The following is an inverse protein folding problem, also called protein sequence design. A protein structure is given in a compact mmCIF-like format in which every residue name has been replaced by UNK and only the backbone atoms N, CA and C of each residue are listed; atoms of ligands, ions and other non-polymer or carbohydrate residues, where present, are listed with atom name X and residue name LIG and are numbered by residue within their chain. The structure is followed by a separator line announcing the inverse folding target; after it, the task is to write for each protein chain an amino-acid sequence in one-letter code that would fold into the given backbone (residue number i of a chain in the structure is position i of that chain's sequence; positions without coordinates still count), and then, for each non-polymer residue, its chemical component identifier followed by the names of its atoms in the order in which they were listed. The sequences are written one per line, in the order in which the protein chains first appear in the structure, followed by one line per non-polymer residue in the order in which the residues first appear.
data_IF_951432055970
#
_entry.id   IF_951432055970
#
_cell.length_a   1.000
_cell.length_b   1.000
_cell.length_c   1.000
_cell.angle_alpha   90.00
_cell.angle_beta   90.00
_cell.angle_gamma   90.00
#
_symmetry.space_group_name_H-M   'P 1'
#
loop_
_entity.id
_entity.type
_entity.pdbx_description
1 polymer ?
#
# COMPACT_ATOMS: atom_id res chain seq x y z
N UNK A 1 -13.41 -11.70 2.98
CA UNK A 1 -13.10 -10.70 2.48
C UNK A 1 -12.18 -9.75 3.78
N UNK A 2 -11.57 -9.05 3.65
CA UNK A 2 -10.32 -8.36 4.39
C UNK A 2 -10.25 -6.85 4.23
N UNK A 3 -10.11 -5.96 5.23
CA UNK A 3 -9.67 -4.25 5.06
C UNK A 3 -8.27 -4.69 5.46
N UNK A 4 -7.94 -3.29 4.61
CA UNK A 4 -6.89 -2.95 4.36
C UNK A 4 -6.36 -1.17 4.97
N UNK A 5 -5.88 -0.70 5.39
CA UNK A 5 -4.59 0.27 5.92
C UNK A 5 -3.91 0.73 4.84
N UNK A 6 -4.07 2.05 4.05
CA UNK A 6 -2.90 2.33 3.11
C UNK A 6 -1.95 3.64 3.45
N UNK A 7 -1.73 3.41 4.76
CA UNK A 7 -0.59 3.85 5.43
C UNK A 7 -1.08 5.66 5.93
N UNK A 8 -0.09 6.01 6.72
CA UNK A 8 -0.14 7.34 7.98
C UNK A 8 -1.22 7.00 8.54
N UNK A 9 -1.31 5.48 9.29
CA UNK A 9 -1.77 5.57 10.63
C UNK A 9 -1.78 6.75 11.67
N UNK A 10 -0.99 6.66 12.49
CA UNK A 10 -0.36 7.45 13.40
C UNK A 10 0.89 7.97 13.63
N UNK A 11 0.97 8.56 14.60
CA UNK A 11 2.36 9.29 15.28
C UNK A 11 2.82 7.86 15.96
N UNK A 12 3.47 8.24 16.49
CA UNK A 12 4.68 7.30 17.58
C UNK A 12 2.96 6.59 18.77
N UNK A 13 2.94 7.64 19.67
CA UNK A 13 2.36 6.88 20.71
C UNK A 13 1.25 6.41 20.19
N UNK A 14 0.27 6.76 18.82
CA UNK A 14 -1.41 6.10 18.10
C UNK A 14 -1.09 5.09 17.60
N UNK A 15 0.77 4.63 17.18
CA UNK A 15 0.38 3.05 16.36
C UNK A 15 -0.39 2.04 17.22
N UNK A 16 0.24 2.17 18.73
CA UNK A 16 0.24 1.11 19.72
C UNK A 16 -1.51 0.77 20.10
N UNK A 17 -2.25 2.40 20.30
CA UNK A 17 -3.40 2.68 20.58
C UNK A 17 -4.56 1.94 19.46
N UNK A 18 -3.89 2.22 18.18
CA UNK A 18 -4.44 2.02 16.71
C UNK A 18 -4.76 0.38 16.64
N UNK A 19 -3.44 0.00 17.03
CA UNK A 19 -3.57 -1.40 16.67
C UNK A 19 -4.64 -2.12 18.11
N UNK A 20 -4.77 -1.65 19.21
CA UNK A 20 -5.96 -2.21 20.37
C UNK A 20 -6.86 -1.98 19.60
N UNK A 21 -7.31 -1.61 18.19
CA UNK A 21 -8.57 -0.53 18.31
C UNK A 21 -9.17 -1.31 16.77
N UNK A 22 -8.15 -1.25 15.85
CA UNK A 22 -8.30 -2.28 14.24
C UNK A 22 -7.03 -3.10 14.20
N UNK A 23 -8.10 -4.18 14.34
CA UNK A 23 -7.15 -5.26 14.51
C UNK A 23 -8.09 -6.56 13.93
N UNK A 24 -7.05 -7.81 13.88
CA UNK A 24 -8.24 -9.24 13.30
C UNK A 24 -8.99 -9.15 14.44
N UNK A 25 -9.18 -9.53 14.83
CA UNK A 25 -9.88 -9.62 16.13
C UNK A 25 -11.01 -8.76 16.65
N UNK A 26 -10.41 -7.22 16.70
CA UNK A 26 -11.81 -6.26 16.69
C UNK A 26 -12.23 -5.77 15.32
N UNK A 27 -11.69 -6.07 14.45
CA UNK A 27 -12.66 -6.17 12.61
C UNK A 27 -13.31 -7.64 12.60
N UNK A 28 -13.33 -8.58 13.22
CA UNK A 28 -13.58 -9.88 12.53
C UNK A 28 -13.18 -10.01 11.01
N UNK A 29 -12.35 -9.94 10.71
CA UNK A 29 -11.53 -9.85 9.57
C UNK A 29 -10.46 -9.82 9.51
N UNK A 30 -9.30 -10.48 8.24
CA UNK A 30 -7.78 -10.33 8.12
C UNK A 30 -7.73 -8.49 8.10
N UNK A 31 -6.64 -7.89 8.71
CA UNK A 31 -6.61 -6.71 8.45
C UNK A 31 -4.69 -6.36 8.27
N UNK A 32 -4.93 -5.48 6.69
CA UNK A 32 -3.44 -5.27 6.25
C UNK A 32 -3.07 -4.31 6.41
N UNK A 33 -1.92 -3.95 6.60
CA UNK A 33 -1.43 -2.36 6.34
C UNK A 33 -0.12 -2.31 5.51
N UNK A 34 -0.77 -0.85 5.10
CA UNK A 34 0.65 -0.57 4.19
C UNK A 34 1.48 0.72 5.32
N UNK A 35 2.83 0.54 5.32
CA UNK A 35 3.48 2.31 5.91
C UNK A 35 3.25 3.26 5.37
N UNK A 36 2.77 4.30 5.74
CA UNK A 36 2.80 5.71 5.00
C UNK A 36 4.56 6.67 5.96
N UNK A 37 4.42 7.72 5.35
CA UNK A 37 5.69 8.30 5.38
C UNK A 37 5.69 9.03 7.11
N UNK A 38 4.24 9.07 7.55
CA UNK A 38 3.85 9.79 9.13
C UNK A 38 4.24 8.57 10.17
N UNK A 39 4.60 6.99 9.51
CA UNK A 39 4.21 6.50 9.86
C UNK A 39 5.68 5.73 10.52
N UNK A 40 6.54 6.26 9.69
CA UNK A 40 8.17 5.96 9.69
C UNK A 40 8.83 7.34 11.38
N UNK A 41 8.33 6.50 12.35
CA UNK A 41 8.36 7.73 13.83
C UNK A 41 9.71 7.38 14.47
N UNK A 42 10.10 5.97 14.57
CA UNK A 42 11.19 5.50 15.54
C UNK A 42 12.07 4.64 15.68
N UNK A 43 13.32 4.89 16.29
CA UNK A 43 14.85 3.70 16.15
C UNK A 43 15.48 4.51 15.08
N UNK A 44 16.74 3.73 15.13
CA UNK A 44 17.64 4.18 13.89
C UNK A 44 17.32 4.44 12.64
N UNK A 45 15.93 3.77 12.44
CA UNK A 45 15.05 3.18 11.04
C UNK A 45 14.18 3.91 11.88
N UNK A 46 12.92 4.26 10.54
CA UNK A 46 11.74 4.61 10.67
C UNK A 46 10.61 3.55 11.32
N UNK A 47 10.85 2.74 10.45
CA UNK A 47 10.16 1.44 10.31
C UNK A 47 10.40 0.41 11.40
N UNK A 48 11.18 0.66 12.32
CA UNK A 48 11.24 -0.70 13.24
C UNK A 48 9.87 -0.55 14.60
N UNK A 49 9.43 0.59 14.89
CA UNK A 49 8.49 0.43 15.63
C UNK A 49 7.12 0.28 15.21
N UNK A 50 7.06 0.51 13.36
CA UNK A 50 5.71 0.24 12.71
C UNK A 50 5.98 -1.64 12.66
N UNK A 51 6.79 -2.00 12.58
CA UNK A 51 7.10 -3.49 11.92
C UNK A 51 6.94 -4.37 13.94
N UNK A 52 7.36 -3.70 14.72
CA UNK A 52 7.04 -4.30 15.84
C UNK A 52 5.74 -4.81 16.12
N UNK A 53 4.92 -3.87 15.58
CA UNK A 53 3.48 -3.67 16.14
C UNK A 53 2.51 -4.24 15.07
N UNK A 54 2.72 -4.34 13.33
CA UNK A 54 2.21 -4.27 12.41
C UNK A 54 2.73 -5.43 11.60
N UNK A 55 3.75 -5.85 11.89
CA UNK A 55 4.99 -6.45 10.58
C UNK A 55 5.82 -6.18 9.20
N UNK A 56 5.60 -7.05 8.78
CA UNK A 56 7.16 -6.30 7.40
C UNK A 56 6.14 -5.57 7.02
N UNK A 57 7.24 -4.17 6.54
CA UNK A 57 6.65 -3.26 5.41
C UNK A 57 6.24 -3.64 3.97
N UNK A 58 6.74 -4.47 3.84
CA UNK A 58 6.21 -5.10 2.02
C UNK A 58 6.03 -6.60 2.08
N UNK A 59 4.96 -6.85 1.57
CA UNK A 59 5.09 -8.85 1.34
C UNK A 59 4.02 -8.88 0.39
N UNK A 60 3.61 -9.81 -0.03
CA UNK A 60 2.11 -10.09 -0.95
C UNK A 60 1.59 -11.29 0.11
N UNK A 61 0.58 -11.58 -0.70
CA UNK A 61 -0.76 -12.68 -0.27
C UNK A 61 -1.56 -13.42 -1.49
N UNK A 62 -1.86 -14.48 -1.48
CA UNK A 62 -3.15 -14.93 -2.29
C UNK A 62 -4.41 -15.19 -1.87
N UNK A 63 -5.46 -15.01 -2.32
CA UNK A 63 -6.77 -14.84 -2.39
C UNK A 63 -7.49 -15.36 -3.80
N UNK A 64 -8.07 -16.43 -3.63
CA UNK A 64 -8.37 -16.97 -4.71
C UNK A 64 -7.81 -16.70 -5.88
N UNK A 65 -7.35 -16.34 -7.43
CA UNK A 65 -7.11 -16.27 -8.45
C UNK A 65 -6.63 -14.50 -8.36
N UNK A 66 -6.09 -13.75 -7.10
CA UNK A 66 -5.54 -12.50 -7.26
C UNK A 66 -4.80 -12.63 -6.53
N UNK A 67 -3.37 -12.59 -6.62
CA UNK A 67 -2.22 -11.78 -6.25
C UNK A 67 -2.15 -10.38 -5.20
N UNK A 68 -2.07 -10.41 -4.21
CA UNK A 68 -2.37 -8.86 -3.68
C UNK A 68 -0.43 -8.49 -3.24
N UNK A 69 -0.22 -7.51 -3.59
CA UNK A 69 1.09 -6.90 -3.51
C UNK A 69 0.76 -5.75 -2.43
N UNK A 70 1.65 -6.12 -1.09
CA UNK A 70 2.02 -4.28 -0.60
C UNK A 70 3.24 -4.12 -0.59
N UNK A 71 3.41 -2.31 -1.30
CA UNK A 71 5.28 -2.19 -1.32
C UNK A 71 4.84 -1.11 -0.18
N UNK A 72 6.26 -0.90 0.81
CA UNK A 72 6.01 0.17 1.12
C UNK A 72 6.46 1.81 0.39
N UNK A 73 6.75 2.39 1.43
CA UNK A 73 7.14 4.16 1.21
C UNK A 73 8.63 3.93 1.28
N UNK A 74 9.69 4.81 0.89
CA UNK A 74 11.05 4.53 1.03
C UNK A 74 11.74 5.69 1.59
N UNK A 75 10.63 7.21 1.72
CA UNK A 75 10.53 8.34 2.67
C UNK A 75 9.85 8.65 3.46
N UNK A 76 10.13 9.32 4.64
CA UNK A 76 9.18 10.03 5.61
C UNK A 76 9.97 10.24 6.98
N UNK A 77 9.41 10.76 7.72
CA UNK A 77 10.00 12.12 9.30
C UNK A 77 10.76 11.22 9.73
N UNK A 78 11.37 10.13 9.66
CA UNK A 78 12.68 9.40 9.61
C UNK A 78 13.09 8.76 8.55
N UNK A 79 14.40 7.96 8.09
CA UNK A 79 14.92 7.81 7.47
C UNK A 79 14.92 5.86 7.47
N UNK A 80 14.45 5.18 6.72
CA UNK A 80 14.44 3.82 6.26
C UNK A 80 15.80 3.00 6.28
N UNK A 81 15.28 1.97 6.67
CA UNK A 81 16.92 0.25 6.31
C UNK A 81 16.88 0.08 5.06
N UNK A 82 15.69 0.22 4.20
CA UNK A 82 16.05 -0.33 2.77
C UNK A 82 15.46 0.75 1.85
N UNK A 83 15.69 0.37 0.31
CA UNK A 83 16.19 1.30 -0.04
C UNK A 83 15.09 1.13 -1.95
N UNK A 84 14.97 1.98 -2.65
CA UNK A 84 13.71 1.48 -3.33
C UNK A 84 14.45 0.64 -4.45
N UNK A 85 15.81 0.42 -4.51
CA UNK A 85 16.26 -0.80 -4.92
C UNK A 85 15.99 -2.06 -4.37
N UNK A 86 15.92 -2.32 -3.37
CA UNK A 86 15.51 -3.37 -1.97
C UNK A 86 13.91 -3.88 -3.00
N UNK A 87 13.30 -3.09 -2.18
CA UNK A 87 12.03 -3.47 -3.00
C UNK A 87 11.32 -3.74 -4.05
N UNK A 88 12.38 -2.92 -5.74
CA UNK A 88 12.27 -3.31 -6.56
C UNK A 88 12.63 -5.07 -6.67
N UNK A 89 13.87 -4.74 -6.00
CA UNK A 89 14.54 -6.84 -6.15
C UNK A 89 13.48 -7.75 -5.92
N UNK A 90 12.78 -7.62 -4.84
CA UNK A 90 11.88 -8.07 -3.66
C UNK A 90 10.82 -8.62 -5.10
N UNK A 91 9.79 -6.88 -5.74
CA UNK A 91 8.88 -7.13 -6.66
C UNK A 91 8.92 -7.84 -7.47
N UNK A 92 10.41 -7.69 -8.05
CA UNK A 92 10.46 -8.54 -9.14
C UNK A 92 10.13 -10.06 -9.05
N UNK A 93 11.04 -10.06 -8.23
CA UNK A 93 11.26 -12.06 -7.81
C UNK A 93 10.03 -12.41 -7.39
N UNK A 94 8.71 -11.74 -6.61
CA UNK A 94 7.68 -11.98 -6.51
C UNK A 94 6.92 -11.88 -7.79
N UNK A 95 6.77 -10.93 -8.68
CA UNK A 95 5.70 -11.01 -9.06
C UNK A 95 6.05 -12.31 -10.60
N UNK A 96 7.23 -12.81 -10.03
CA UNK A 96 8.04 -13.36 -11.42
C UNK A 96 7.36 -14.96 -11.27
N UNK A 97 6.90 -15.39 -9.64
CA UNK A 97 6.33 -16.15 -9.17
C UNK A 97 4.99 -16.11 -9.35
N UNK A 98 4.05 -15.18 -10.12
CA UNK A 98 2.62 -15.38 -10.39
C UNK A 98 2.38 -16.27 -11.61
N UNK A 99 1.30 -17.09 -11.50
CA UNK A 99 0.73 -18.18 -12.59
C UNK A 99 -0.28 -16.54 -13.66
N UNK A 100 -0.01 -17.35 -14.75
CA UNK A 100 -0.13 -16.38 -16.36
C UNK A 100 -1.42 -15.72 -16.11
N UNK A 101 -2.31 -16.34 -15.76
CA UNK A 101 -4.04 -15.44 -15.50
C UNK A 101 -4.37 -15.22 -13.98
N UNK A 102 -2.89 -15.22 -13.38
CA UNK A 102 -3.64 -14.43 -11.76
C UNK A 102 -3.36 -13.10 -11.94
N UNK A 103 -4.27 -12.68 -11.31
CA UNK A 103 -4.95 -10.84 -11.25
C UNK A 103 -3.67 -10.26 -10.33
N UNK A 104 -3.74 -9.01 -10.49
CA UNK A 104 -2.77 -7.95 -9.34
C UNK A 104 -3.42 -7.12 -9.22
N UNK A 105 -3.00 -7.17 -7.78
CA UNK A 105 -3.68 -5.87 -7.23
C UNK A 105 -2.88 -5.16 -6.11
N UNK A 106 -2.34 -3.29 -5.93
CA UNK A 106 -1.18 -3.68 -5.49
C UNK A 106 -2.00 -2.77 -4.49
N UNK A 107 -0.98 -2.57 -3.06
CA UNK A 107 -1.49 -1.69 -2.16
C UNK A 107 0.14 -1.02 -1.73
N UNK A 108 -0.04 0.17 -1.46
CA UNK A 108 0.83 1.61 -1.10
C UNK A 108 0.09 2.44 -0.56
N UNK A 109 1.39 3.37 -0.27
CA UNK A 109 0.67 4.43 0.66
C UNK A 109 0.65 5.94 -0.17
N UNK A 110 1.73 5.79 -1.20
CA UNK A 110 1.78 6.90 -2.28
C UNK A 110 2.20 6.41 -3.71
N UNK A 111 1.95 6.62 -4.76
CA UNK A 111 2.09 6.49 -6.36
C UNK A 111 3.86 6.50 -6.37
N UNK A 112 3.85 5.08 -7.38
CA UNK A 112 5.45 4.77 -7.86
C UNK A 112 6.30 5.98 -8.06
N UNK A 113 5.39 6.24 -9.25
CA UNK A 113 6.04 7.99 -9.57
C UNK A 113 4.67 8.99 -9.90
N UNK A 114 5.28 10.00 -9.44
CA UNK A 114 4.21 11.46 -10.55
C UNK A 114 3.82 11.11 -11.50
N UNK A 115 4.67 10.63 -12.50
CA UNK A 115 4.17 10.65 -14.23
C UNK A 115 4.02 9.20 -14.71
N UNK A 116 3.59 8.25 -14.08
CA UNK A 116 3.32 6.90 -14.33
C UNK A 116 2.97 6.05 -12.89
N UNK A 117 1.78 5.78 -12.38
CA UNK A 117 1.19 4.86 -11.31
C UNK A 117 2.19 3.72 -11.56
N UNK A 118 1.93 2.81 -13.06
CA UNK A 118 1.96 1.89 -13.08
C UNK A 118 3.76 0.80 -13.18
N UNK A 119 4.48 2.33 -13.28
CA UNK A 119 6.23 2.03 -13.37
C UNK A 119 6.69 2.15 -12.38
N UNK A 120 7.43 1.01 -11.86
CA UNK A 120 8.42 0.78 -10.64
C UNK A 120 9.84 1.78 -11.26
N UNK A 121 10.30 1.98 -10.65
CA UNK A 121 12.02 2.18 -11.19
C UNK A 121 12.70 2.48 -9.57
N UNK A 122 13.91 1.36 -9.73
CA UNK A 122 15.27 1.45 -9.25
C UNK A 122 15.70 2.57 -9.89
N UNK A 123 16.39 2.52 -10.84
CA UNK A 123 16.65 3.47 -11.54
C UNK A 123 16.45 3.23 -13.11
N UNK A 124 17.23 4.44 -14.08
CA UNK A 124 17.04 4.74 -15.44
C UNK A 124 17.11 3.01 -16.52
N UNK A 125 17.38 1.85 -15.67
CA UNK A 125 17.60 0.68 -16.30
C UNK A 125 16.66 -0.30 -16.05
N UNK A 126 16.52 -0.61 -14.33
CA UNK A 126 15.86 -1.17 -13.85
C UNK A 126 14.53 -1.02 -13.35
N UNK A 127 13.98 -1.09 -14.70
CA UNK A 127 12.18 -0.60 -14.85
C UNK A 127 11.21 -2.03 -14.67
N UNK A 128 10.21 -1.67 -14.04
CA UNK A 128 9.44 -2.87 -13.62
C UNK A 128 7.55 -1.93 -14.41
N UNK A 129 6.97 -2.33 -15.52
CA UNK A 129 6.30 -2.34 -15.63
C UNK A 129 4.89 -2.90 -15.41
N UNK A 130 4.08 -2.68 -14.46
CA UNK A 130 2.86 -3.67 -13.74
C UNK A 130 1.97 -3.88 -14.86
N UNK A 131 1.84 -2.63 -16.21
CA UNK A 131 0.70 -3.12 -16.87
C UNK A 131 1.05 -4.79 -18.14
N UNK A 132 2.59 -5.27 -18.00
CA UNK A 132 3.07 -6.46 -18.42
C UNK A 132 2.42 -7.41 -17.28
N UNK A 133 1.51 -7.33 -16.37
CA UNK A 133 1.49 -8.65 -15.29
C UNK A 133 -0.62 -8.37 -15.92
N UNK A 134 -1.61 -9.07 -15.56
CA UNK A 134 -2.45 -9.16 -15.56
C UNK A 134 -3.37 -7.67 -14.09
N UNK A 135 -2.64 -6.59 -14.14
CA UNK A 135 -2.78 -5.72 -13.61
C UNK A 135 -4.51 -5.13 -13.44
N UNK A 136 -4.96 -5.37 -12.25
CA UNK A 136 -6.27 -4.82 -11.90
C UNK A 136 -6.66 -3.48 -11.23
N UNK A 137 -5.52 -3.31 -10.54
CA UNK A 137 -6.00 -2.18 -9.34
C UNK A 137 -4.48 -1.61 -8.75
N UNK A 138 -4.51 -0.60 -8.24
CA UNK A 138 -3.28 0.33 -7.82
C UNK A 138 -4.15 1.05 -6.88
N UNK A 139 -3.83 0.66 -5.47
CA UNK A 139 -4.89 1.58 -4.49
C UNK A 139 -4.02 2.21 -3.10
N UNK A 140 -4.24 3.36 -3.26
CA UNK A 140 -3.71 4.11 -1.92
C UNK A 140 -4.26 5.22 -1.56
N UNK A 141 -3.37 5.78 -0.48
CA UNK A 141 -3.42 6.68 0.19
C UNK A 141 -2.83 8.30 0.06
N UNK A 142 -2.00 8.63 1.21
CA UNK A 142 -0.95 9.80 1.34
C UNK A 142 -1.83 11.37 0.89
N UNK A 143 -2.34 11.41 -0.68
CA UNK A 143 -3.07 12.67 -1.28
C UNK A 143 -4.21 13.25 -0.85
N UNK A 144 -4.90 12.65 0.56
CA UNK A 144 -5.98 13.13 0.99
C UNK A 144 -6.90 13.51 0.15
N UNK A 145 -7.45 12.79 -1.02
CA UNK A 145 -8.57 13.09 -2.07
C UNK A 145 -9.23 12.16 -1.97
N UNK A 146 -10.61 11.80 -2.49
CA UNK A 146 -10.98 10.96 -2.68
C UNK A 146 -11.17 10.59 -4.79
N UNK A 147 -10.72 9.97 -4.79
CA UNK A 147 -10.10 9.78 -6.39
C UNK A 147 -10.66 8.26 -7.17
N UNK A 148 -11.31 8.03 -7.97
CA UNK A 148 -10.98 6.86 -9.16
C UNK A 148 -11.09 7.36 -10.56
N UNK A 149 -10.40 6.50 -11.16
CA UNK A 149 -9.44 6.47 -12.37
C UNK A 149 -9.46 5.05 -13.16
N UNK A 150 -10.38 5.00 -14.31
CA UNK A 150 -9.64 3.85 -14.56
C UNK A 150 -8.72 3.99 -16.22
N UNK A 151 -8.10 3.69 -16.57
CA UNK A 151 -6.88 3.60 -17.49
C UNK A 151 -6.77 2.30 -18.30
N UNK A 152 -7.55 1.66 -19.48
CA UNK A 152 -7.29 0.86 -20.21
C UNK A 152 -7.19 -0.28 -19.34
N UNK A 153 -8.51 -0.50 -18.12
CA UNK A 153 -8.74 -1.74 -17.80
C UNK A 153 -8.25 -2.03 -16.06
N UNK A 154 -7.65 -0.58 -15.97
CA UNK A 154 -6.63 -0.75 -14.71
C UNK A 154 -7.18 0.35 -14.01
N UNK A 155 -7.40 0.23 -12.39
CA UNK A 155 -7.71 1.10 -11.86
C UNK A 155 -7.08 1.57 -10.76
N UNK A 156 -6.89 2.96 -11.07
CA UNK A 156 -6.08 3.67 -9.98
C UNK A 156 -7.34 4.75 -8.72
N UNK A 157 -7.10 4.14 -7.16
CA UNK A 157 -7.77 4.41 -6.71
C UNK A 157 -7.25 4.87 -4.99
N UNK A 158 -7.56 6.53 -4.84
CA UNK A 158 -7.10 7.00 -3.72
C UNK A 158 -8.66 7.10 -2.77
N UNK A 159 -8.13 6.92 -1.63
CA UNK A 159 -9.17 7.18 -0.53
C UNK A 159 -8.93 7.95 0.54
N UNK A 160 -9.59 9.20 0.71
CA UNK A 160 -9.64 10.21 1.86
C UNK A 160 -9.35 9.49 3.21
N UNK A 161 -9.23 10.86 4.31
CA UNK A 161 -9.10 10.40 5.14
C UNK A 161 -9.86 10.48 5.99
N UNK A 162 -10.17 9.18 7.21
CA UNK A 162 -11.17 9.05 8.24
C UNK A 162 -11.70 10.02 8.77
N UNK A 163 -10.67 10.44 9.93
CA UNK A 163 -10.73 12.04 10.38
C UNK A 163 -11.09 13.17 10.02
N UNK A 164 -10.14 13.42 8.69
CA UNK A 164 -10.44 14.86 8.31
C UNK A 164 -11.57 15.15 6.68
N UNK A 165 -11.53 13.60 6.43
CA UNK A 165 -11.90 13.64 4.50
C UNK A 165 -10.98 14.57 4.24
N UNK A 166 -11.34 14.41 2.64
CA UNK A 166 -10.29 14.86 1.57
C UNK A 166 -9.60 16.46 1.16
N UNK A 167 -8.77 16.90 0.98
CA UNK A 167 -8.16 17.94 0.70
C UNK A 167 -9.48 18.80 -0.52
N UNK A 168 -9.94 18.07 -1.19
CA UNK A 168 -10.62 17.63 -2.39
C UNK A 168 -12.52 18.44 -1.87
N UNK A 169 -12.42 18.85 -0.34
CA UNK A 169 -13.88 18.72 0.35
C UNK A 169 -14.70 17.63 0.37
N UNK A 170 -14.07 16.35 -0.26
CA UNK A 170 -14.95 14.95 0.04
C UNK A 170 -14.73 14.80 1.92
N UNK A 171 -16.17 14.04 2.31
CA UNK A 171 -16.30 13.75 3.68
C UNK A 171 -15.14 12.35 3.89
N UNK A 172 -14.84 12.58 5.48
CA UNK A 172 -14.31 11.43 6.12
C UNK A 172 -14.68 10.07 5.34
N UNK A 173 -14.14 9.06 4.70
CA UNK A 173 -14.80 8.00 3.82
C UNK A 173 -13.97 6.92 4.18
N UNK A 174 -14.76 5.37 3.91
CA UNK A 174 -13.25 4.80 3.39
C UNK A 174 -14.38 3.82 1.87
N UNK A 175 -13.69 2.77 1.73
CA UNK A 175 -14.29 2.31 0.23
C UNK A 175 -14.46 0.56 0.33
N UNK A 176 -15.51 0.60 0.10
CA UNK A 176 -15.45 -1.22 0.10
C UNK A 176 -15.51 -1.15 -1.47
N UNK A 177 -14.66 -2.43 -1.99
CA UNK A 177 -13.91 -2.96 -3.60
C UNK A 177 -14.73 -4.09 -3.24
N UNK A 178 -15.55 -4.29 -4.40
CA UNK A 178 -15.72 -5.80 -4.67
C UNK A 178 -14.84 -6.42 -6.06
N UNK A 179 -14.25 -7.13 -6.15
CA UNK A 179 -13.13 -7.87 -7.31
C UNK A 179 -13.94 -9.23 -7.73
N UNK A 180 -14.77 -8.87 -8.74
CA UNK A 180 -14.67 -10.44 -9.40
C UNK A 180 -13.83 -11.08 -10.27
N UNK A 181 -13.50 -12.31 -9.97
CA UNK A 181 -12.24 -12.81 -10.45
C UNK A 181 -12.61 -13.93 -11.24
#
# INVERSE_FOLDING_TARGET
AFLIHTGDICYEPGLTMHNQVVNAQTMDCPVYYCIGNHDLVKGNYGEELYESIYGPTWYSFDIGNIHYVVTPIDHGDNPTDYTQRDVYNWLKNDLALMKKDQALVLFNHDLFTPSDNFVFKADKKDILDLRTFNTKAQIYGHMHYNYVRNQKGIYTICTGTLDKGGIDHSPSSFRDIKIDA
#
